data_IF_230266522870
#
_entry.id   IF_230266522870
#
_cell.length_a   1.000
_cell.length_b   1.000
_cell.length_c   1.000
_cell.angle_alpha   90.00
_cell.angle_beta   90.00
_cell.angle_gamma   90.00
#
_symmetry.space_group_name_H-M   'P 1'
#
loop_
_entity.id
_entity.type
_entity.pdbx_description
1 polymer ?
#
# COMPACT_ATOMS: atom_id res chain seq x y z
N UNK A 1 16.54 13.98 14.30
CA UNK A 1 15.57 15.14 14.59
C UNK A 1 14.35 14.61 13.41
N UNK A 2 13.34 14.80 13.60
CA UNK A 2 12.23 14.50 13.33
C UNK A 2 11.93 15.54 12.09
N UNK A 3 12.03 15.45 10.84
CA UNK A 3 11.42 15.95 9.55
C UNK A 3 10.20 16.17 9.51
N UNK A 4 9.24 16.28 10.33
CA UNK A 4 7.70 16.27 10.57
C UNK A 4 7.06 17.30 9.23
N UNK A 5 6.53 17.25 8.40
CA UNK A 5 6.59 18.28 7.34
C UNK A 5 5.26 18.44 8.19
N UNK A 6 4.73 19.57 7.35
CA UNK A 6 3.14 20.40 7.69
C UNK A 6 1.71 19.43 8.04
N UNK A 7 2.21 18.57 7.24
CA UNK A 7 1.19 17.58 7.41
C UNK A 7 1.12 16.87 8.57
N UNK A 8 2.14 16.38 9.06
CA UNK A 8 2.58 15.50 10.31
C UNK A 8 3.04 14.30 9.87
N UNK A 9 3.26 13.82 8.67
CA UNK A 9 3.95 12.81 8.54
C UNK A 9 5.75 12.66 8.14
N UNK A 10 6.07 11.71 8.35
CA UNK A 10 7.76 11.29 8.92
C UNK A 10 8.60 11.64 7.20
N UNK A 11 9.38 12.46 6.72
CA UNK A 11 9.82 12.71 5.35
C UNK A 11 11.00 11.98 5.41
N UNK A 12 10.30 11.61 4.03
CA UNK A 12 11.69 10.36 3.58
C UNK A 12 12.34 10.64 2.35
N UNK A 13 11.78 12.03 1.16
CA UNK A 13 12.13 12.32 0.28
C UNK A 13 11.21 13.85 -0.21
N UNK A 14 12.18 14.64 -0.61
CA UNK A 14 11.41 15.90 -1.06
C UNK A 14 11.30 16.10 -2.95
N UNK A 15 11.69 15.90 -3.31
CA UNK A 15 11.53 16.21 -4.67
C UNK A 15 11.47 14.37 -5.49
N UNK A 16 10.63 14.06 -5.91
CA UNK A 16 9.24 14.65 -5.13
C UNK A 16 9.08 14.09 -4.17
N UNK A 17 8.00 14.35 -3.48
CA UNK A 17 7.68 14.45 -2.25
C UNK A 17 7.61 13.00 -1.90
N UNK A 18 7.78 12.30 -0.95
CA UNK A 18 7.19 11.25 -0.21
C UNK A 18 7.92 11.41 1.12
N UNK A 19 6.74 10.86 1.88
CA UNK A 19 5.95 11.00 3.02
C UNK A 19 5.77 9.33 3.98
N UNK A 20 6.45 9.05 5.23
CA UNK A 20 5.59 7.84 5.62
C UNK A 20 4.75 8.11 7.12
N UNK A 21 3.88 7.11 7.46
CA UNK A 21 2.64 7.50 8.69
C UNK A 21 3.55 6.88 9.58
N UNK A 22 3.37 7.99 10.50
CA UNK A 22 3.93 8.18 11.62
C UNK A 22 3.52 6.43 12.72
N UNK A 23 4.67 6.12 13.83
CA UNK A 23 4.02 5.28 14.23
C UNK A 23 3.12 5.39 15.07
N UNK A 24 2.24 6.36 15.70
CA UNK A 24 1.30 7.11 16.71
C UNK A 24 -0.20 6.75 15.58
N UNK A 25 0.03 6.94 14.55
CA UNK A 25 -1.32 6.88 13.27
C UNK A 25 -1.43 5.47 12.72
N UNK A 26 -0.03 4.78 12.63
CA UNK A 26 -0.65 2.58 12.18
C UNK A 26 -1.65 2.39 13.63
N UNK A 27 -1.64 2.93 14.90
CA UNK A 27 -2.54 2.65 15.78
C UNK A 27 -4.27 2.20 15.53
N UNK A 28 -4.49 3.15 14.55
CA UNK A 28 -5.38 3.91 14.30
C UNK A 28 -6.28 2.50 13.22
N UNK A 29 -7.37 2.48 13.38
CA UNK A 29 -8.16 1.35 12.48
C UNK A 29 -8.13 2.35 10.89
N UNK A 30 -8.65 3.59 10.98
CA UNK A 30 -8.46 4.20 9.53
C UNK A 30 -7.02 5.43 10.44
N UNK A 31 -6.65 5.38 9.22
CA UNK A 31 -5.31 6.20 8.96
C UNK A 31 -5.78 7.70 8.33
N UNK A 32 -5.75 8.98 9.29
CA UNK A 32 -6.17 9.86 8.85
C UNK A 32 -5.35 10.68 7.63
N UNK A 33 -6.14 11.03 6.72
CA UNK A 33 -6.04 12.10 5.18
C UNK A 33 -4.62 12.21 5.30
N UNK A 34 -4.37 14.01 6.24
CA UNK A 34 -2.96 14.19 6.60
C UNK A 34 -1.71 13.13 7.14
N UNK A 35 -2.23 11.81 7.28
CA UNK A 35 -0.86 11.15 8.14
C UNK A 35 -0.63 9.88 7.47
N UNK A 36 -2.04 9.58 6.21
CA UNK A 36 -1.57 8.70 5.15
C UNK A 36 -0.89 8.85 4.29
N UNK A 37 0.40 7.65 4.13
CA UNK A 37 1.87 7.67 3.58
C UNK A 37 1.55 8.56 2.39
N UNK A 38 2.66 9.17 1.45
CA UNK A 38 2.54 9.90 0.50
C UNK A 38 3.62 9.35 -0.34
N UNK A 39 3.67 8.67 -1.34
CA UNK A 39 4.97 8.03 -2.26
C UNK A 39 4.41 8.68 -3.96
N UNK A 40 5.56 9.18 -4.19
CA UNK A 40 4.85 9.99 -5.28
C UNK A 40 6.11 9.68 -6.40
N UNK A 41 6.22 9.27 -7.98
CA UNK A 41 7.36 8.89 -8.33
C UNK A 41 7.69 10.58 -9.15
N UNK A 42 6.70 11.67 -9.90
CA UNK A 42 7.26 12.73 -10.36
C UNK A 42 6.43 13.70 -9.30
N UNK A 43 6.92 14.94 -9.64
CA UNK A 43 5.74 15.47 -9.19
C UNK A 43 4.19 16.16 -9.11
N UNK A 44 3.73 16.71 -8.49
CA UNK A 44 2.00 16.98 -8.54
C UNK A 44 1.73 17.30 -9.83
N UNK A 45 0.66 17.32 -10.08
CA UNK A 45 -0.12 18.02 -11.77
C UNK A 45 -0.86 19.13 -10.77
N UNK A 46 -1.30 20.02 -11.92
CA UNK A 46 -2.13 21.21 -11.73
C UNK A 46 -3.55 20.35 -12.10
N UNK A 47 -4.39 20.19 -11.65
CA UNK A 47 -5.55 19.60 -12.12
C UNK A 47 -6.44 20.26 -11.53
N UNK A 48 -7.72 20.57 -12.05
CA UNK A 48 -8.80 20.85 -11.89
C UNK A 48 -9.96 20.09 -12.12
N UNK A 49 -10.96 20.08 -10.87
CA UNK A 49 -11.98 19.28 -11.32
C UNK A 49 -12.98 19.99 -12.55
N UNK A 50 -13.34 20.88 -12.89
CA UNK A 50 -14.12 21.72 -14.00
C UNK A 50 -13.65 21.18 -15.08
N UNK A 51 -12.46 20.99 -14.98
CA UNK A 51 -12.21 20.39 -16.68
C UNK A 51 -11.27 19.26 -16.92
N UNK A 52 -11.30 18.20 -16.05
CA UNK A 52 -11.14 17.18 -15.57
C UNK A 52 -11.85 16.28 -16.49
N UNK A 53 -11.03 15.30 -17.13
CA UNK A 53 -11.76 14.40 -18.02
C UNK A 53 -10.87 12.99 -18.28
N UNK A 54 -11.78 12.39 -18.00
CA UNK A 54 -10.81 10.23 -17.95
C UNK A 54 -11.29 9.74 -19.50
N UNK A 55 -9.90 10.05 -20.35
CA UNK A 55 -9.99 9.14 -21.74
C UNK A 55 -9.81 7.54 -22.00
N UNK A 56 -10.93 6.81 -21.96
CA UNK A 56 -10.70 5.48 -22.48
C UNK A 56 -10.80 5.03 -23.75
N UNK A 57 -10.22 5.09 -24.17
CA UNK A 57 -9.73 4.25 -25.71
C UNK A 57 -9.63 2.53 -25.57
N UNK A 58 -9.95 1.66 -26.90
CA UNK A 58 -9.31 0.98 -26.80
C UNK A 58 -8.03 0.93 -27.72
N UNK A 59 -7.34 -0.20 -27.67
CA UNK A 59 -6.19 -0.12 -28.37
C UNK A 59 -6.77 -0.15 -30.29
N UNK A 60 -6.45 1.04 -31.33
CA UNK A 60 -6.94 0.86 -32.80
C UNK A 60 -8.43 1.27 -32.85
N UNK A 61 -9.32 2.13 -31.38
CA UNK A 61 -10.78 1.61 -31.30
C UNK A 61 -11.34 3.66 -30.96
N UNK A 62 -12.43 3.46 -30.89
CA UNK A 62 -13.25 4.63 -31.10
C UNK A 62 -12.93 5.27 -29.38
N UNK A 63 -12.40 6.18 -29.09
CA UNK A 63 -12.05 7.16 -27.45
C UNK A 63 -13.28 7.39 -27.25
N UNK A 64 -13.47 7.05 -25.93
CA UNK A 64 -14.63 8.01 -25.13
C UNK A 64 -14.19 8.70 -24.18
N UNK A 65 -15.19 9.97 -23.75
CA UNK A 65 -14.59 10.49 -22.45
C UNK A 65 -15.31 10.77 -21.78
N UNK A 66 -15.05 10.31 -20.58
CA UNK A 66 -15.95 10.65 -19.46
C UNK A 66 -15.18 11.81 -18.17
N UNK A 67 -16.35 13.05 -18.10
CA UNK A 67 -16.52 13.96 -17.13
C UNK A 67 -16.29 13.52 -15.81
N UNK A 68 -16.01 14.32 -14.54
CA UNK A 68 -15.74 13.67 -12.97
C UNK A 68 -17.22 13.35 -13.05
N UNK A 69 -18.43 14.25 -13.26
CA UNK A 69 -19.72 14.30 -13.04
C UNK A 69 -20.10 13.38 -14.02
N UNK A 70 -19.81 12.38 -15.12
CA UNK A 70 -20.52 11.01 -15.82
C UNK A 70 -19.84 9.90 -15.00
N UNK A 71 -18.65 9.89 -14.37
CA UNK A 71 -18.37 9.06 -13.47
C UNK A 71 -19.03 8.76 -12.29
N UNK A 72 -19.14 10.16 -10.94
CA UNK A 72 -20.22 10.54 -10.10
C UNK A 72 -21.63 9.85 -10.36
N UNK A 73 -21.75 9.49 -11.82
CA UNK A 73 -23.34 9.17 -11.76
C UNK A 73 -23.40 7.49 -12.25
N UNK A 74 -22.54 6.85 -11.85
CA UNK A 74 -22.14 5.63 -12.13
C UNK A 74 -22.16 4.67 -10.68
N UNK A 75 -22.72 3.49 -10.60
CA UNK A 75 -22.73 3.29 -9.13
C UNK A 75 -21.58 3.15 -8.29
N UNK A 76 -21.97 4.26 -7.02
CA UNK A 76 -20.71 4.24 -6.28
C UNK A 76 -20.73 3.07 -5.54
N UNK A 77 -19.57 2.63 -4.91
CA UNK A 77 -18.92 1.23 -4.25
C UNK A 77 -17.76 1.73 -3.21
N UNK A 78 -18.43 1.20 -2.30
CA UNK A 78 -17.65 1.88 -0.80
C UNK A 78 -16.40 1.01 0.09
N UNK A 79 -15.25 0.64 0.11
CA UNK A 79 -14.68 0.08 0.98
C UNK A 79 -13.62 0.00 1.57
N UNK A 80 -13.08 -0.42 2.81
CA UNK A 80 -12.14 -0.20 3.11
C UNK A 80 -10.42 -0.77 2.63
N UNK A 81 -9.73 -0.32 2.25
CA UNK A 81 -8.69 -0.78 1.54
C UNK A 81 -7.00 -0.11 2.20
N UNK A 82 -6.41 -1.18 3.03
CA UNK A 82 -5.04 -0.56 3.19
C UNK A 82 -3.98 -0.95 1.87
N UNK A 83 -3.63 0.18 1.54
CA UNK A 83 -1.98 0.13 0.42
C UNK A 83 -0.75 0.23 1.28
N UNK A 84 -0.04 -0.66 0.86
CA UNK A 84 1.29 -0.90 1.47
C UNK A 84 2.18 -0.26 0.30
N UNK A 85 3.27 0.54 0.52
CA UNK A 85 4.40 0.65 -0.74
C UNK A 85 4.98 -0.80 -0.64
N UNK A 86 5.16 -1.51 -2.22
CA UNK A 86 6.63 -2.59 -2.42
C UNK A 86 7.58 -2.38 -1.69
N UNK A 87 8.01 -0.99 -1.57
CA UNK A 87 9.01 -0.90 -0.51
C UNK A 87 9.54 -0.66 1.00
N UNK A 88 7.90 -0.87 1.66
CA UNK A 88 7.49 -0.37 2.81
C UNK A 88 9.00 -1.26 3.52
N UNK A 89 9.37 -0.91 4.84
CA UNK A 89 10.56 -1.88 5.30
C UNK A 89 11.69 -1.98 4.81
N UNK A 90 12.31 -0.93 3.91
CA UNK A 90 13.36 -1.09 3.26
C UNK A 90 14.36 -0.89 3.92
N UNK A 91 14.37 -0.04 4.61
CA UNK A 91 15.76 0.21 5.68
C UNK A 91 15.88 -1.35 6.54
N UNK A 92 15.16 -2.20 6.44
CA UNK A 92 15.31 -3.62 7.40
C UNK A 92 16.24 -4.84 6.70
N UNK A 93 16.73 -4.18 5.37
CA UNK A 93 17.13 -4.92 4.69
C UNK A 93 18.75 -5.04 5.00
N UNK A 94 19.59 -5.74 5.12
CA UNK A 94 21.11 -6.16 5.11
C UNK A 94 21.80 -7.02 4.23
N UNK A 95 22.56 -6.34 2.97
CA UNK A 95 22.77 -4.99 2.74
C UNK A 95 21.76 -4.03 2.40
N UNK A 96 21.80 -3.17 2.37
CA UNK A 96 21.21 -1.78 1.73
C UNK A 96 20.75 -2.17 0.20
N UNK A 97 19.07 -1.88 -0.08
CA UNK A 97 18.90 -2.29 -1.23
C UNK A 97 18.28 -0.58 -1.46
N UNK A 98 18.55 -0.28 -2.93
CA UNK A 98 18.45 1.07 -3.38
C UNK A 98 17.62 1.83 -3.59
N UNK A 99 16.57 3.00 -3.35
CA UNK A 99 15.56 3.17 -3.14
C UNK A 99 15.32 3.96 -1.85
N UNK A 100 14.13 4.62 -1.83
CA UNK A 100 13.53 5.24 -0.56
C UNK A 100 13.56 4.57 0.65
N UNK A 101 14.36 5.02 1.38
CA UNK A 101 14.27 4.53 2.59
C UNK A 101 13.88 4.74 3.86
N UNK A 102 12.24 3.80 3.45
CA UNK A 102 10.92 4.11 4.43
C UNK A 102 11.33 2.65 5.66
N UNK A 103 10.96 3.40 6.64
CA UNK A 103 10.83 2.08 7.36
C UNK A 103 9.34 1.28 7.96
N UNK A 104 8.53 1.22 8.85
CA UNK A 104 7.43 0.44 8.93
C UNK A 104 6.01 1.35 8.58
N UNK A 105 6.40 2.93 7.91
CA UNK A 105 5.02 3.78 7.82
C UNK A 105 4.70 3.99 6.54
N UNK A 106 5.36 2.83 5.35
CA UNK A 106 4.86 2.78 4.01
C UNK A 106 3.44 2.05 3.97
N UNK A 107 2.69 2.69 5.07
CA UNK A 107 1.51 1.48 5.18
C UNK A 107 0.20 2.64 5.59
N UNK A 108 -0.75 2.65 5.00
CA UNK A 108 -1.82 3.16 5.65
C UNK A 108 -3.32 2.12 5.20
N UNK A 109 -4.45 2.95 5.71
CA UNK A 109 -5.53 2.20 5.81
C UNK A 109 -7.03 3.18 5.79
N UNK A 110 -7.47 3.46 5.00
CA UNK A 110 -8.60 4.25 4.21
C UNK A 110 -9.71 3.51 4.08
N UNK A 111 -11.28 4.69 3.95
CA UNK A 111 -12.28 3.74 3.31
C UNK A 111 -12.19 4.47 1.81
N UNK A 112 -12.40 4.14 0.63
CA UNK A 112 -12.66 4.49 -0.27
C UNK A 112 -13.62 4.72 -0.84
N UNK A 113 -13.77 5.77 -1.76
CA UNK A 113 -15.56 5.46 -2.27
C UNK A 113 -15.13 5.94 -3.79
N UNK A 114 -15.67 5.27 -4.78
CA UNK A 114 -15.64 5.40 -6.32
C UNK A 114 -17.00 4.78 -7.17
N UNK A 115 -16.96 5.13 -8.15
CA UNK A 115 -17.24 3.91 -9.05
C UNK A 115 -16.43 2.79 -9.42
N UNK A 116 -17.11 1.42 -9.47
CA UNK A 116 -16.08 0.50 -9.94
C UNK A 116 -15.52 0.51 -11.46
N UNK A 117 -14.36 -0.10 -11.72
CA UNK A 117 -13.84 0.17 -12.76
C UNK A 117 -14.89 -0.43 -14.13
N UNK A 118 -14.84 -1.47 -13.39
CA UNK A 118 -16.06 -2.29 -14.86
C UNK A 118 -17.04 -1.44 -15.24
N UNK A 119 -17.38 -0.65 -14.15
CA UNK A 119 -18.68 0.34 -14.87
C UNK A 119 -18.26 0.64 -16.05
N UNK A 120 -17.13 1.33 -16.02
CA UNK A 120 -16.55 2.29 -17.47
C UNK A 120 -16.24 1.14 -18.59
N UNK A 121 -15.63 -0.03 -17.78
CA UNK A 121 -14.80 -0.60 -19.22
C UNK A 121 -16.29 -1.46 -19.73
N UNK A 122 -17.40 -1.41 -19.15
CA UNK A 122 -18.68 -2.08 -20.04
C UNK A 122 -18.73 -1.14 -20.65
N UNK A 123 -18.48 0.24 -21.10
CA UNK A 123 -19.28 1.36 -21.60
C UNK A 123 -18.03 1.38 -22.99
N UNK A 124 -16.64 0.52 -22.91
CA UNK A 124 -15.83 0.24 -23.96
C UNK A 124 -16.15 -0.32 -25.14
N UNK A 125 -16.69 -0.91 -24.96
CA UNK A 125 -16.92 -1.62 -26.33
C UNK A 125 -15.70 -2.80 -26.60
N UNK A 126 -15.06 -3.52 -25.71
CA UNK A 126 -13.35 -4.11 -25.50
C UNK A 126 -13.96 -5.11 -26.14
N UNK A 127 -13.07 -5.57 -27.28
CA UNK A 127 -12.62 -6.83 -28.27
C UNK A 127 -12.00 -7.84 -27.19
N UNK A 128 -12.91 -8.74 -28.02
CA UNK A 128 -12.10 -10.09 -26.90
C UNK A 128 -10.58 -10.79 -26.61
N UNK A 129 -10.12 -10.47 -27.81
CA UNK A 129 -8.44 -9.87 -27.50
C UNK A 129 -8.14 -8.80 -26.53
N UNK A 130 -8.46 -8.02 -25.91
CA UNK A 130 -8.42 -7.49 -24.73
C UNK A 130 -7.76 -8.52 -23.79
N UNK A 131 -6.45 -8.21 -23.27
CA UNK A 131 -5.39 -8.32 -21.89
C UNK A 131 -5.20 -8.45 -20.83
N UNK A 132 -5.25 -6.39 -21.09
CA UNK A 132 -4.48 -6.01 -20.00
C UNK A 132 -5.13 -4.34 -20.24
N UNK A 133 -5.42 -3.44 -19.27
CA UNK A 133 -5.97 -2.39 -19.30
C UNK A 133 -4.06 -1.59 -18.31
N UNK A 134 -4.10 -0.38 -19.47
CA UNK A 134 -3.19 0.57 -19.25
C UNK A 134 -3.59 1.55 -18.23
N UNK A 135 -3.24 2.30 -17.69
CA UNK A 135 -3.58 3.61 -16.92
C UNK A 135 -2.34 4.38 -16.82
N UNK A 136 -2.98 5.39 -17.16
CA UNK A 136 -2.18 7.06 -17.22
C UNK A 136 -2.20 7.86 -15.84
N UNK A 137 -1.40 8.33 -15.40
CA UNK A 137 -1.28 9.52 -14.47
C UNK A 137 -1.26 10.78 -15.57
N UNK A 138 -1.60 11.91 -14.67
CA UNK A 138 -1.12 13.19 -14.97
C UNK A 138 0.11 13.07 -14.61
N UNK A 139 0.65 13.22 -13.81
CA UNK A 139 2.22 13.18 -13.42
C UNK A 139 3.10 12.60 -14.54
N UNK A 140 4.02 13.95 -14.80
CA UNK A 140 5.07 13.58 -15.69
C UNK A 140 6.69 13.49 -15.39
N UNK A 141 7.47 12.87 -16.04
CA UNK A 141 8.74 13.21 -15.59
C UNK A 141 10.00 11.83 -15.79
N UNK A 142 10.96 12.34 -15.95
CA UNK A 142 11.96 11.35 -16.56
C UNK A 142 12.16 9.73 -15.42
N UNK A 143 11.53 8.89 -15.56
CA UNK A 143 11.41 7.69 -14.88
C UNK A 143 13.16 6.92 -14.64
N UNK A 144 14.04 7.49 -15.33
CA UNK A 144 15.48 7.40 -15.40
C UNK A 144 16.37 8.45 -16.12
N UNK A 145 17.63 8.13 -15.36
CA UNK A 145 18.68 8.86 -15.67
C UNK A 145 18.59 9.58 -17.30
N UNK A 146 18.45 8.35 -17.73
CA UNK A 146 18.78 7.80 -19.30
C UNK A 146 17.31 8.12 -20.22
N UNK A 147 16.09 8.49 -19.90
CA UNK A 147 15.18 8.30 -20.38
C UNK A 147 14.25 9.55 -20.03
N UNK A 148 13.68 9.86 -21.08
CA UNK A 148 13.26 11.48 -21.41
C UNK A 148 11.59 11.38 -20.87
N UNK A 149 11.01 12.24 -20.48
CA UNK A 149 10.06 12.05 -19.80
C UNK A 149 9.12 11.82 -19.96
N UNK A 150 7.96 10.95 -19.49
CA UNK A 150 6.84 10.19 -19.36
C UNK A 150 5.33 10.22 -18.31
N UNK A 151 4.67 10.35 -18.71
CA UNK A 151 3.26 10.35 -17.89
C UNK A 151 4.12 8.89 -16.51
N UNK A 152 3.23 8.60 -15.40
CA UNK A 152 3.51 7.46 -14.75
C UNK A 152 2.28 6.30 -15.15
N UNK A 153 2.76 5.12 -15.80
CA UNK A 153 1.74 4.19 -16.44
C UNK A 153 1.84 2.86 -15.67
N UNK A 154 1.04 2.28 -15.52
CA UNK A 154 0.58 0.90 -14.80
C UNK A 154 -0.23 0.23 -15.76
N UNK A 155 -0.23 -1.17 -15.58
CA UNK A 155 -1.17 -2.06 -15.97
C UNK A 155 -1.82 -2.95 -15.41
N UNK A 156 -3.03 -3.76 -15.36
CA UNK A 156 -3.51 -4.79 -14.79
C UNK A 156 -4.11 -5.60 -15.99
N UNK A 157 -4.09 -6.93 -15.82
CA UNK A 157 -5.14 -8.14 -16.15
C UNK A 157 -6.40 -8.09 -16.33
N UNK A 158 -6.97 -8.25 -17.30
CA UNK A 158 -8.16 -7.05 -17.72
C UNK A 158 -9.36 -7.89 -16.62
N UNK A 159 -9.40 -9.67 -16.25
CA UNK A 159 -9.87 -9.70 -15.23
C UNK A 159 -9.65 -9.43 -13.89
N UNK A 160 -8.58 -8.75 -13.69
CA UNK A 160 -8.91 -7.91 -12.50
C UNK A 160 -9.04 -6.25 -12.01
N UNK A 161 -8.60 -5.92 -13.50
CA UNK A 161 -9.65 -4.50 -13.85
C UNK A 161 -10.93 -4.32 -14.17
N UNK A 162 -11.41 -5.23 -14.48
CA UNK A 162 -12.77 -5.78 -13.95
C UNK A 162 -13.65 -6.27 -13.00
N UNK A 163 -12.66 -6.75 -12.20
CA UNK A 163 -13.08 -6.63 -10.73
C UNK A 163 -14.16 -5.79 -9.73
N UNK A 164 -15.45 -6.06 -9.40
CA UNK A 164 -16.03 -5.30 -9.09
C UNK A 164 -15.33 -4.42 -8.19
N UNK A 165 -14.66 -4.50 -6.77
CA UNK A 165 -13.97 -3.75 -6.02
C UNK A 165 -12.74 -3.14 -6.69
N UNK A 166 -12.30 -3.07 -7.75
CA UNK A 166 -11.36 -2.20 -8.84
C UNK A 166 -12.31 -1.19 -8.68
N UNK A 167 -11.78 0.33 -8.29
CA UNK A 167 -12.08 1.69 -8.57
C UNK A 167 -11.95 2.59 -8.85
N UNK A 168 -12.61 3.51 -9.90
CA UNK A 168 -12.24 4.59 -9.66
C UNK A 168 -12.94 5.50 -8.62
N UNK A 169 -11.91 5.88 -7.84
CA UNK A 169 -11.79 6.64 -6.02
C UNK A 169 -11.77 7.70 -6.43
N UNK A 170 -12.94 8.37 -5.89
CA UNK A 170 -12.94 10.39 -5.85
C UNK A 170 -13.39 10.67 -4.23
N UNK A 171 -13.35 9.87 -3.36
CA UNK A 171 -13.56 10.11 -2.04
C UNK A 171 -12.79 8.94 -1.36
N UNK A 172 -11.87 9.86 -0.03
CA UNK A 172 -11.51 8.83 0.61
C UNK A 172 -11.86 9.16 2.01
N UNK A 173 -11.77 8.56 2.55
CA UNK A 173 -12.08 8.77 4.34
C UNK A 173 -13.73 9.69 4.58
N UNK A 174 -14.92 9.16 3.36
CA UNK A 174 -15.95 10.18 3.30
C UNK A 174 -15.51 11.99 2.78
N UNK A 175 -14.33 12.19 2.59
CA UNK A 175 -14.11 13.53 2.22
C UNK A 175 -13.52 13.38 0.48
N UNK A 176 -13.96 14.76 0.09
CA UNK A 176 -12.41 14.64 -1.31
C UNK A 176 -11.40 14.01 -1.45
N UNK A 177 -10.85 13.53 -1.98
CA UNK A 177 -9.85 12.80 -2.34
C UNK A 177 -8.55 14.16 -2.23
N UNK A 178 -7.72 14.01 -1.21
CA UNK A 178 -6.39 15.01 -1.44
C UNK A 178 -5.40 15.17 -2.59
N UNK A 179 -4.96 16.44 -3.09
CA UNK A 179 -4.33 16.30 -4.20
C UNK A 179 -3.32 15.43 -4.05
N UNK A 180 -2.32 15.24 -2.80
CA UNK A 180 -1.46 14.10 -2.57
C UNK A 180 -1.79 12.49 -3.21
N UNK A 181 -3.14 12.69 -2.66
CA UNK A 181 -3.40 11.11 -2.72
C UNK A 181 -4.13 10.79 -4.28
N UNK A 182 -4.11 11.59 -5.07
CA UNK A 182 -4.82 11.33 -7.02
C UNK A 182 -5.76 12.50 -6.95
N UNK A 183 -6.51 13.48 -6.47
CA UNK A 183 -7.41 14.46 -6.80
C UNK A 183 -7.35 14.88 -7.81
N UNK A 184 -8.34 14.67 -9.03
CA UNK A 184 -9.74 14.05 -8.27
C UNK A 184 -9.88 12.94 -8.53
N UNK A 185 -9.67 11.98 -9.54
CA UNK A 185 -9.55 9.95 -9.61
C UNK A 185 -8.41 9.88 -9.43
N UNK A 186 -8.11 8.35 -8.49
CA UNK A 186 -7.39 7.82 -8.79
C UNK A 186 -7.99 6.54 -8.61
N UNK A 187 -7.04 5.30 -9.03
CA UNK A 187 -7.22 4.04 -9.57
C UNK A 187 -7.08 3.09 -7.74
N UNK A 188 -8.08 2.85 -7.29
CA UNK A 188 -7.70 1.54 -5.85
C UNK A 188 -7.90 0.48 -6.42
N UNK A 189 -6.67 -0.71 -5.97
CA UNK A 189 -6.63 -2.35 -7.00
C UNK A 189 -6.78 -2.89 -5.57
N UNK A 190 -7.87 -3.05 -4.82
CA UNK A 190 -7.37 -3.74 -3.53
C UNK A 190 -6.46 -4.91 -3.45
N UNK A 191 -5.35 -5.20 -2.59
CA UNK A 191 -4.87 -6.41 -2.33
C UNK A 191 -3.33 -6.25 -3.14
N UNK A 192 -3.33 -5.50 -3.87
CA UNK A 192 -2.14 -4.67 -4.74
C UNK A 192 -1.29 -4.18 -3.89
N UNK A 193 0.21 -3.66 -4.49
CA UNK A 193 1.08 -2.90 -3.39
C UNK A 193 0.53 -1.92 -3.93
N UNK A 194 1.07 -0.12 -3.57
CA UNK A 194 0.77 0.65 -3.49
C UNK A 194 1.02 1.70 -5.31
N UNK A 195 2.42 0.55 -6.21
CA UNK A 195 2.25 1.13 -7.16
C UNK A 195 1.06 0.37 -8.31
N UNK A 196 -0.24 -0.43 -7.89
CA UNK A 196 -0.98 -0.75 -8.83
C UNK A 196 -2.05 0.70 -8.76
N UNK A 197 -1.78 1.50 -7.68
CA UNK A 197 -3.21 2.49 -7.65
C UNK A 197 -2.74 3.55 -7.80
N UNK A 198 -2.78 3.93 -9.63
CA UNK A 198 -2.46 4.91 -10.53
C UNK A 198 -3.36 6.22 -9.70
N UNK A 199 -2.80 7.50 -9.26
CA UNK A 199 -2.91 8.67 -8.60
C UNK A 199 -3.51 9.63 -10.31
N UNK A 200 -4.34 10.52 -9.95
CA UNK A 200 -4.45 11.54 -10.62
C UNK A 200 -4.56 11.03 -12.15
N UNK A 201 -5.19 10.12 -12.38
CA UNK A 201 -5.83 9.33 -13.71
C UNK A 201 -6.36 10.00 -14.31
N UNK A 202 -5.84 10.23 -15.79
CA UNK A 202 -6.35 10.99 -16.91
C UNK A 202 -6.63 10.18 -18.07
N UNK A 203 -6.21 8.66 -18.39
CA UNK A 203 -6.35 8.09 -19.27
C UNK A 203 -6.36 6.45 -19.03
N UNK A 204 -6.92 5.78 -19.36
CA UNK A 204 -7.03 4.01 -19.57
C UNK A 204 -7.27 3.58 -20.75
N UNK A 205 -6.19 2.82 -21.20
CA UNK A 205 -6.31 2.12 -22.50
C UNK A 205 -6.50 0.00 -22.56
N UNK A 206 -7.36 0.00 -23.58
CA UNK A 206 -7.36 -1.45 -23.78
C UNK A 206 -6.08 -1.89 -24.66
N UNK A 207 -5.46 -2.66 -24.04
CA UNK A 207 -4.60 -3.29 -24.72
C UNK A 207 -4.47 -5.13 -24.96
N UNK A 208 -4.48 -5.34 -26.19
CA UNK A 208 -4.01 -6.80 -26.97
C UNK A 208 -3.06 -7.36 -26.74
N UNK A 209 -2.02 -6.86 -26.14
CA UNK A 209 -0.86 -7.43 -25.44
C UNK A 209 -0.47 -6.98 -24.20
N UNK A 210 0.39 -7.73 -23.10
CA UNK A 210 0.89 -7.08 -22.22
C UNK A 210 1.47 -6.12 -22.06
N UNK A 211 1.55 -5.09 -21.23
CA UNK A 211 2.65 -3.90 -20.92
C UNK A 211 4.03 -3.94 -20.67
N UNK A 212 4.87 -3.37 -21.08
CA UNK A 212 6.64 -3.98 -20.56
C UNK A 212 6.75 -2.27 -20.47
N UNK A 213 6.08 -1.47 -19.93
CA UNK A 213 6.48 -0.01 -19.78
C UNK A 213 7.81 -0.09 -18.37
N UNK A 214 8.01 1.11 -18.14
CA UNK A 214 9.41 1.64 -16.97
C UNK A 214 8.87 0.98 -15.92
N UNK A 215 7.81 1.50 -15.48
CA UNK A 215 7.12 0.98 -14.08
C UNK A 215 6.69 -0.33 -13.70
N UNK A 216 6.37 -0.78 -14.76
CA UNK A 216 5.63 -2.46 -15.14
C UNK A 216 6.67 -3.50 -15.07
N UNK A 217 7.75 -3.15 -16.10
CA UNK A 217 8.80 -4.67 -16.36
C UNK A 217 10.17 -4.14 -16.35
N UNK A 218 10.44 -2.72 -16.01
CA UNK A 218 11.73 -2.86 -15.65
C UNK A 218 11.60 -2.43 -13.97
N UNK A 219 10.99 -1.75 -13.54
CA UNK A 219 11.40 -1.38 -11.71
C UNK A 219 9.75 -2.06 -11.21
N UNK A 220 9.75 -2.48 -10.09
CA UNK A 220 8.93 -3.08 -9.58
C UNK A 220 8.71 -4.75 -9.97
N UNK A 221 9.57 -5.09 -10.43
CA UNK A 221 10.10 -6.52 -10.70
C UNK A 221 10.98 -7.16 -9.62
N UNK A 222 10.95 -8.67 -9.03
CA UNK A 222 11.56 -9.31 -8.56
C UNK A 222 12.75 -9.91 -9.31
N UNK A 223 13.80 -10.03 -9.66
CA UNK A 223 14.86 -11.01 -10.13
C UNK A 223 15.32 -11.54 -9.67
N UNK A 224 15.62 -12.86 -10.38
CA UNK A 224 15.89 -14.21 -9.63
C UNK A 224 17.18 -14.57 -10.20
N UNK A 225 17.93 -15.32 -9.05
CA UNK A 225 19.36 -16.04 -9.87
C UNK A 225 19.49 -16.57 -11.04
N UNK A 226 18.15 -17.13 -11.23
CA UNK A 226 18.05 -17.64 -12.74
C UNK A 226 18.14 -16.41 -13.60
N UNK A 227 17.80 -15.57 -13.82
CA UNK A 227 17.74 -14.45 -14.73
C UNK A 227 15.90 -14.32 -15.27
N UNK A 228 15.39 -15.16 -14.45
CA UNK A 228 13.85 -14.82 -14.75
C UNK A 228 13.33 -13.38 -13.68
N UNK A 229 12.30 -12.76 -13.86
CA UNK A 229 12.06 -11.77 -14.00
C UNK A 229 10.95 -11.59 -13.60
N UNK A 230 9.68 -11.26 -12.18
CA UNK A 230 7.93 -10.90 -12.36
C UNK A 230 8.35 -10.16 -11.32
N UNK A 231 7.15 -9.36 -12.13
CA UNK A 231 6.59 -8.29 -11.97
C UNK A 231 5.94 -8.15 -10.08
N UNK A 232 6.16 -7.17 -9.27
CA UNK A 232 5.35 -6.72 -8.18
C UNK A 232 4.01 -7.10 -7.97
N UNK A 233 3.10 -7.52 -7.33
CA UNK A 233 1.89 -7.68 -7.61
C UNK A 233 0.93 -7.74 -6.22
N UNK A 234 0.73 -8.42 -5.75
CA UNK A 234 -0.23 -8.45 -4.40
C UNK A 234 0.67 -8.55 -3.09
N UNK A 235 0.21 -8.03 -2.23
CA UNK A 235 -0.01 -7.68 -1.07
C UNK A 235 0.72 -9.10 -0.04
N UNK A 236 2.18 -9.39 0.78
CA UNK A 236 2.22 -10.29 1.40
C UNK A 236 1.88 -10.43 2.43
N UNK A 237 1.61 -11.37 3.18
CA UNK A 237 0.75 -11.85 4.98
C UNK A 237 2.05 -10.67 5.46
N UNK A 238 1.65 -9.86 6.57
CA UNK A 238 2.05 -8.98 7.17
C UNK A 238 1.49 -8.60 8.63
N UNK A 239 2.45 -8.62 9.65
CA UNK A 239 1.93 -7.60 10.94
C UNK A 239 2.63 -7.48 11.09
N UNK A 240 2.69 -5.90 12.21
CA UNK A 240 3.16 -4.98 12.63
C UNK A 240 3.13 -4.58 13.83
N UNK A 241 4.14 -4.43 14.80
CA UNK A 241 3.59 -3.63 16.32
C UNK A 241 3.58 -2.44 15.86
N UNK A 242 2.70 -1.89 16.88
CA UNK A 242 2.42 -0.09 16.51
C UNK A 242 2.52 0.40 18.23
N UNK A 243 2.05 -0.54 19.52
CA UNK A 243 2.98 -0.36 20.10
C UNK A 243 3.68 -1.61 21.13
N UNK A 244 4.04 -1.62 22.21
CA UNK A 244 5.07 -0.41 22.72
C UNK A 244 5.80 -0.08 21.02
N UNK A 245 6.40 1.01 21.49
CA UNK A 245 7.84 1.98 20.63
C UNK A 245 9.11 1.12 20.46
N UNK A 246 9.57 1.41 19.66
CA UNK A 246 11.21 1.21 19.91
C UNK A 246 11.96 1.68 20.88
N UNK A 247 12.55 1.20 21.41
CA UNK A 247 13.07 1.67 22.76
C UNK A 247 12.54 2.35 24.14
N UNK A 248 10.94 2.60 23.90
CA UNK A 248 10.19 2.28 25.21
C UNK A 248 10.21 1.30 26.21
N UNK A 249 10.35 2.29 27.58
CA UNK A 249 10.14 1.84 28.68
C UNK A 249 9.10 1.06 29.56
N UNK A 250 8.75 0.06 30.08
CA UNK A 250 7.88 -0.41 30.71
C UNK A 250 7.91 -0.56 32.04
N UNK A 251 7.02 -1.00 33.02
CA UNK A 251 7.10 -0.92 34.26
C UNK A 251 6.57 -2.64 34.61
N UNK A 252 7.92 -3.21 35.31
CA UNK A 252 7.85 -4.63 35.93
C UNK A 252 6.69 -4.96 36.71
N UNK A 253 5.34 -5.68 36.52
CA UNK A 253 4.49 -6.29 37.04
C UNK A 253 3.49 -5.40 36.93
N UNK A 254 3.58 -4.48 35.66
CA UNK A 254 2.18 -3.77 35.30
C UNK A 254 1.72 -4.15 34.04
N UNK A 255 0.31 -4.42 34.15
CA UNK A 255 -0.59 -4.93 32.66
C UNK A 255 -0.21 -3.81 31.40
N UNK A 256 -0.01 -4.72 30.49
CA UNK A 256 0.30 -3.67 29.08
C UNK A 256 -0.28 -4.17 27.50
N UNK A 257 -0.69 -3.74 27.08
CA UNK A 257 -1.06 -4.55 25.92
C UNK A 257 0.37 -4.18 24.53
N UNK A 258 0.79 -5.62 23.81
CA UNK A 258 1.03 -5.67 22.88
C UNK A 258 0.36 -5.60 21.78
N UNK A 259 0.22 -3.99 20.95
CA UNK A 259 -0.98 -3.87 20.06
C UNK A 259 -0.37 -3.62 18.62
N UNK A 260 -1.27 -3.64 17.68
CA UNK A 260 -0.67 -3.79 16.39
C UNK A 260 -1.57 -3.85 14.63
N UNK A 261 -1.24 -3.94 14.00
CA UNK A 261 -2.28 -4.32 12.87
C UNK A 261 -1.67 -5.22 11.96
N UNK A 262 -2.23 -6.07 11.50
CA UNK A 262 -1.62 -7.43 10.22
C UNK A 262 -2.95 -7.21 9.08
N UNK A 263 -2.43 -7.73 7.81
CA UNK A 263 -2.68 -7.59 6.53
C UNK A 263 -1.78 -8.61 5.62
N UNK A 264 -3.13 -9.16 4.85
CA UNK A 264 -2.73 -9.40 3.30
C UNK A 264 -3.28 -9.33 2.49
N UNK A 265 -2.77 -9.68 0.94
CA UNK A 265 -3.41 -8.82 0.05
C UNK A 265 -4.59 -9.61 -0.44
N UNK A 266 -4.81 -11.16 -0.65
CA UNK A 266 -6.09 -11.43 -1.05
C UNK A 266 -7.02 -11.88 0.63
N UNK A 267 -6.73 -12.45 1.23
CA UNK A 267 -7.34 -13.31 2.34
C UNK A 267 -7.34 -12.90 3.52
N UNK A 268 -8.16 -12.80 4.21
CA UNK A 268 -8.26 -12.55 5.76
C UNK A 268 -7.33 -13.00 6.57
N UNK A 269 -6.70 -12.28 7.44
CA UNK A 269 -5.91 -12.74 8.92
C UNK A 269 -6.79 -13.56 9.70
N UNK A 270 -6.31 -15.24 9.32
CA UNK A 270 -6.83 -16.03 10.30
C UNK A 270 -6.02 -16.19 12.07
N UNK A 271 -5.02 -15.45 12.10
CA UNK A 271 -4.41 -15.56 13.47
C UNK A 271 -2.79 -14.41 13.47
N UNK A 272 -2.64 -13.69 14.90
CA UNK A 272 -1.89 -13.01 15.32
C UNK A 272 -1.15 -13.15 16.31
N UNK A 273 0.17 -14.06 15.85
CA UNK A 273 0.69 -14.60 17.35
C UNK A 273 2.11 -13.56 17.57
N UNK A 274 2.30 -13.49 18.54
CA UNK A 274 3.58 -12.62 19.69
C UNK A 274 4.47 -13.31 20.44
N UNK A 275 5.69 -12.77 20.49
CA UNK A 275 6.76 -13.44 21.26
C UNK A 275 7.30 -12.05 22.07
N UNK A 276 7.39 -12.49 22.87
CA UNK A 276 8.16 -11.49 24.02
C UNK A 276 9.75 -11.73 24.02
N UNK A 277 10.49 -13.09 24.01
CA UNK A 277 11.33 -13.42 24.05
C UNK A 277 12.14 -13.93 23.09
N UNK A 278 12.01 -12.99 21.82
CA UNK A 278 12.76 -12.71 20.86
C UNK A 278 12.18 -14.21 19.76
N UNK A 279 11.06 -14.80 19.86
CA UNK A 279 11.13 -15.65 19.01
C UNK A 279 10.75 -16.90 19.61
N UNK A 280 11.72 -17.24 20.89
CA UNK A 280 11.57 -18.65 21.73
C UNK A 280 10.36 -19.55 21.93
N UNK A 281 9.26 -18.41 22.20
CA UNK A 281 7.94 -18.67 22.44
C UNK A 281 6.95 -18.04 21.92
N UNK A 282 5.70 -18.44 21.67
CA UNK A 282 4.62 -17.68 20.81
C UNK A 282 3.40 -17.97 21.22
N UNK A 283 2.80 -16.85 22.00
CA UNK A 283 1.18 -16.95 21.83
C UNK A 283 0.20 -15.99 21.14
N UNK A 284 -0.90 -16.54 20.88
CA UNK A 284 -2.06 -15.85 19.96
C UNK A 284 -2.82 -14.48 20.71
N UNK A 285 -2.38 -13.63 19.46
CA UNK A 285 -3.35 -12.24 20.14
C UNK A 285 -4.47 -12.12 19.61
N UNK A 286 -5.39 -11.30 20.32
CA UNK A 286 -6.80 -11.34 20.17
C UNK A 286 -6.97 -10.19 19.02
N UNK A 287 -7.72 -10.93 18.15
CA UNK A 287 -8.28 -10.24 16.59
C UNK A 287 -9.14 -8.86 17.15
N UNK A 288 -9.08 -7.64 17.20
CA UNK A 288 -9.75 -6.66 17.55
C UNK A 288 -10.39 -5.40 16.20
N UNK A 289 -12.03 -5.07 16.43
CA UNK A 289 -12.20 -3.99 15.34
C UNK A 289 -12.92 -5.15 14.17
N UNK A 290 -13.00 -4.06 13.05
CA UNK A 290 -13.86 -4.67 12.10
C UNK A 290 -12.91 -5.52 11.33
N UNK A 291 -13.30 -6.64 10.88
CA UNK A 291 -12.73 -7.57 10.16
C UNK A 291 -12.94 -7.44 8.44
N UNK A 292 -12.26 -6.72 7.61
CA UNK A 292 -13.14 -6.14 6.06
C UNK A 292 -11.28 -6.75 5.31
N UNK A 293 -12.43 -7.27 4.56
CA UNK A 293 -11.42 -8.26 2.99
C UNK A 293 -10.06 -7.58 2.98
N UNK A 294 -10.21 -6.33 2.75
CA UNK A 294 -9.12 -5.36 1.95
C UNK A 294 -8.57 -4.49 2.95
N UNK A 295 -9.01 -4.54 4.05
CA UNK A 295 -8.10 -3.90 5.28
C UNK A 295 -7.67 -4.43 6.71
N UNK A 296 -6.43 -4.22 6.78
CA UNK A 296 -5.66 -4.40 7.91
C UNK A 296 -6.84 -4.72 9.35
N UNK A 297 -6.37 -6.03 9.70
CA UNK A 297 -7.40 -6.38 10.69
C UNK A 297 -6.50 -6.05 12.14
N UNK A 298 -6.91 -4.87 13.09
CA UNK A 298 -6.05 -4.80 14.13
C UNK A 298 -5.91 -5.88 15.39
N UNK A 299 -4.95 -6.20 16.30
CA UNK A 299 -4.94 -6.91 17.14
C UNK A 299 -4.33 -6.56 18.27
N UNK A 300 -4.12 -7.34 19.42
CA UNK A 300 -3.78 -6.91 20.98
C UNK A 300 -3.66 -8.24 21.81
N UNK A 301 -2.72 -8.04 22.36
CA UNK A 301 -1.44 -9.36 23.26
C UNK A 301 -1.65 -8.52 24.66
N UNK A 302 -2.57 -8.96 25.89
CA UNK A 302 -2.33 -8.83 27.09
C UNK A 302 -0.83 -9.30 27.40
N UNK A 303 -0.12 -8.62 28.08
CA UNK A 303 1.28 -8.54 28.71
C UNK A 303 1.60 -7.76 30.11
N UNK A 304 1.84 -9.02 30.80
CA UNK A 304 2.41 -8.16 32.17
C UNK A 304 4.45 -9.11 32.12
N UNK A 305 4.61 -7.84 31.83
CA UNK A 305 6.61 -8.40 32.15
C UNK A 305 6.52 -8.61 33.38
N UNK A 306 7.36 -9.77 33.83
CA UNK A 306 7.64 -10.71 35.18
C UNK A 306 9.03 -10.04 35.10
N UNK A 307 10.33 -9.50 34.18
CA UNK A 307 11.24 -10.14 34.69
C UNK A 307 11.88 -8.51 34.08
N UNK A 308 13.28 -8.12 34.52
CA UNK A 308 13.37 -6.95 34.53
C UNK A 308 15.04 -6.78 33.41
N UNK A 309 15.41 -5.79 32.32
CA UNK A 309 16.10 -5.57 31.45
C UNK A 309 15.28 -5.70 29.88
N UNK A 310 16.29 -5.50 28.90
CA UNK A 310 16.19 -5.55 27.62
C UNK A 310 14.92 -6.85 27.15
N UNK A 311 13.76 -6.56 26.29
CA UNK A 311 13.17 -7.68 25.83
C UNK A 311 12.96 -6.97 24.24
N UNK A 312 13.03 -8.35 23.60
CA UNK A 312 12.66 -8.18 21.97
C UNK A 312 11.21 -8.66 21.72
N UNK A 313 10.15 -7.87 21.01
CA UNK A 313 9.01 -8.04 20.99
C UNK A 313 9.13 -8.50 19.09
N UNK A 314 8.16 -9.61 19.18
CA UNK A 314 8.25 -10.22 17.78
C UNK A 314 6.53 -10.38 17.93
N UNK A 315 6.06 -10.21 16.40
CA UNK A 315 4.84 -10.20 15.98
C UNK A 315 4.74 -11.08 14.38
N UNK A 316 3.98 -11.91 13.89
CA UNK A 316 3.65 -12.65 12.98
C UNK A 316 2.35 -13.09 12.59
N UNK A 317 1.63 -12.71 11.44
CA UNK A 317 0.71 -13.28 10.98
C UNK A 317 0.17 -14.52 9.96
N UNK A 318 -0.90 -14.78 10.18
CA UNK A 318 -1.32 -16.15 9.57
C UNK A 318 -2.50 -15.93 8.29
N UNK A 319 -2.32 -15.88 7.24
CA UNK A 319 -3.86 -15.66 6.59
C UNK A 319 -4.72 -16.76 6.40
N UNK A 320 -5.71 -16.31 6.09
CA UNK A 320 -6.74 -17.70 5.91
C UNK A 320 -6.40 -19.35 4.69
N UNK A 321 -5.38 -18.46 4.37
CA UNK A 321 -4.92 -19.74 3.06
C UNK A 321 -3.43 -20.23 3.72
N UNK A 322 -3.57 -19.83 4.59
CA UNK A 322 -2.57 -20.85 5.78
C UNK A 322 -0.76 -20.03 5.20
N UNK A 323 -0.12 -18.46 4.26
CA UNK A 323 0.57 -18.21 4.43
C UNK A 323 0.85 -17.99 5.92
N UNK A 324 2.10 -17.78 6.48
CA UNK A 324 2.97 -16.75 7.71
C UNK A 324 3.83 -16.18 6.69
N UNK A 325 3.88 -15.34 8.15
CA UNK A 325 4.81 -13.99 7.49
C UNK A 325 5.84 -14.84 8.31
N UNK A 326 7.02 -14.91 7.37
CA UNK A 326 8.68 -15.08 8.37
C UNK A 326 9.00 -14.42 9.24
N UNK A 327 10.16 -15.16 9.55
CA UNK A 327 10.84 -14.30 10.86
C UNK A 327 12.18 -13.33 10.42
N UNK A 328 12.66 -13.97 9.11
CA UNK A 328 13.56 -13.52 8.30
C UNK A 328 13.12 -12.59 6.88
N UNK A 329 13.03 -11.15 6.03
CA UNK A 329 12.91 -11.22 5.08
C UNK A 329 13.74 -11.44 3.96
N UNK A 330 13.12 -12.24 2.73
CA UNK A 330 14.06 -12.18 1.48
C UNK A 330 14.30 -11.20 0.87
N UNK A 331 15.53 -10.94 1.12
CA UNK A 331 17.05 -9.82 0.34
C UNK A 331 16.69 -9.89 -0.92
N UNK A 332 15.97 -8.72 -1.86
CA UNK A 332 16.32 -8.63 -3.60
C UNK A 332 16.66 -7.32 -4.17
N UNK A 333 17.14 -7.40 -4.85
CA UNK A 333 17.90 -6.24 -5.66
C UNK A 333 17.25 -4.64 -5.35
N UNK A 334 16.05 -4.68 -5.24
CA UNK A 334 15.32 -3.50 -5.49
C UNK A 334 14.36 -2.94 -4.47
N UNK A 335 14.80 -3.84 -2.98
CA UNK A 335 14.20 -3.92 -1.96
C UNK A 335 12.60 -4.16 -1.67
N UNK A 336 11.78 -4.75 -2.47
CA UNK A 336 10.47 -5.08 -2.52
C UNK A 336 9.94 -6.05 -1.39
N UNK A 337 8.44 -6.06 -0.87
CA UNK A 337 7.90 -6.86 -0.65
C UNK A 337 8.96 -7.45 0.94
N UNK A 338 9.03 -6.74 1.59
CA UNK A 338 9.61 -7.05 2.91
C UNK A 338 8.43 -7.34 4.16
N UNK A 339 8.60 -8.45 4.28
CA UNK A 339 7.40 -8.87 5.23
C UNK A 339 8.37 -9.92 6.52
N UNK A 340 9.43 -9.70 6.45
CA UNK A 340 9.85 -10.64 8.10
C UNK A 340 9.40 -9.89 9.08
N UNK A 341 9.00 -10.28 10.21
CA UNK A 341 8.92 -10.07 11.88
C UNK A 341 10.00 -8.92 12.45
N UNK A 342 9.58 -7.97 12.27
CA UNK A 342 10.40 -6.58 12.75
C UNK A 342 10.46 -6.90 14.18
N UNK A 343 11.56 -7.08 15.14
CA UNK A 343 11.80 -6.49 15.84
C UNK A 343 11.52 -5.13 16.92
N UNK A 344 11.01 -5.11 17.89
CA UNK A 344 11.09 -4.43 18.69
C UNK A 344 11.16 -4.03 19.64
N UNK A 345 12.40 -3.84 20.56
CA UNK A 345 12.99 -3.86 21.31
C UNK A 345 12.62 -2.85 22.61
N UNK A 346 12.55 -3.46 24.17
CA UNK A 346 12.34 -2.47 24.95
C UNK A 346 12.79 -2.76 26.14
N UNK A 347 12.70 -1.65 27.53
CA UNK A 347 13.36 -2.20 28.52
C UNK A 347 12.50 -1.79 29.39
N UNK A 348 12.31 -3.19 30.27
CA UNK A 348 11.07 -3.61 31.83
C UNK A 348 12.54 -2.84 32.82
N UNK A 349 11.79 -1.74 33.38
CA UNK A 349 12.43 -1.19 34.88
C UNK A 349 11.60 -1.63 35.87
N UNK A 350 11.70 -1.34 36.97
CA UNK A 350 11.05 -1.55 38.70
C UNK A 350 9.97 -0.54 38.99
#
# INVERSE_FOLDING_TARGET
MNDVNASGLKTVGTEPYVGETPQIALGSWLTPNPLFYVRSQFDYPDLDESSWMLQAASSGGQEITFSLNDIRQLPKHTLPVTLECAGNNRVDLNPKAPGNQFENGAVSNAVWSGTSLNSVLSKMNLSEDVVEILFEGADIGSPAADKGPEPYLRSLPLDLARHQDTLLAYEMNGETLPLEHGYPVRLIVPGWYGMAHVKWLTKITALNKPFSGYFQGEKYVFKYEDGTEKPVQEMQVKSAITSPCENESLKCCTDYHVSGSAWSGRTDIAKVEVSVDCGNSWREAELIGPSQQYSWQQWNYKWTPDTLGEHTLLSRATNSDGDQQPLESVWNELGYAVNGSKPIKIVVSS
#
